data_IF_760886423699
#
_entry.id   IF_760886423699
#
_cell.length_a   1.000
_cell.length_b   1.000
_cell.length_c   1.000
_cell.angle_alpha   90.00
_cell.angle_beta   90.00
_cell.angle_gamma   90.00
#
_symmetry.space_group_name_H-M   'P 1'
#
loop_
_entity.id
_entity.type
_entity.pdbx_description
1 polymer ?
#
# COMPACT_ATOMS: atom_id res chain seq x y z
N UNK A 1 23.62 37.57 18.63
CA UNK A 1 23.42 37.10 17.85
C UNK A 1 24.47 36.14 16.74
N UNK A 2 23.89 35.54 16.08
CA UNK A 2 22.70 34.53 16.08
C UNK A 2 23.04 33.13 15.37
N UNK A 3 24.34 32.66 15.98
CA UNK A 3 24.68 31.51 15.07
C UNK A 3 23.69 30.11 15.96
N UNK A 4 23.28 30.65 16.88
CA UNK A 4 21.94 28.93 17.74
C UNK A 4 20.88 29.09 17.15
N UNK A 5 20.70 30.65 16.50
CA UNK A 5 19.09 30.63 16.41
C UNK A 5 19.17 30.44 14.74
N UNK A 6 20.25 30.17 13.95
CA UNK A 6 20.29 29.92 12.77
C UNK A 6 20.22 27.85 12.80
N UNK A 7 20.80 27.25 13.64
CA UNK A 7 20.66 25.67 13.87
C UNK A 7 19.58 25.36 14.11
N UNK A 8 18.75 25.94 14.97
CA UNK A 8 17.29 26.19 15.67
C UNK A 8 16.17 26.03 14.14
N UNK A 9 16.80 26.86 13.55
CA UNK A 9 15.50 26.97 12.12
C UNK A 9 15.74 25.91 11.29
N UNK A 10 16.92 25.13 11.06
CA UNK A 10 17.22 23.82 10.42
C UNK A 10 16.49 22.64 10.77
N UNK A 11 16.64 22.35 12.81
CA UNK A 11 16.71 21.68 12.88
C UNK A 11 14.95 21.51 12.70
N UNK A 12 13.92 22.79 12.97
CA UNK A 12 12.86 22.76 12.77
C UNK A 12 12.67 22.77 11.22
N UNK A 13 13.13 23.02 9.87
CA UNK A 13 12.30 22.59 8.75
C UNK A 13 13.25 21.47 8.26
N UNK A 14 13.84 20.66 8.92
CA UNK A 14 13.80 19.47 8.91
C UNK A 14 12.87 18.65 9.46
N UNK A 15 12.21 18.88 10.42
CA UNK A 15 10.94 18.85 11.24
C UNK A 15 9.99 18.59 10.05
N UNK A 16 9.63 19.52 9.28
CA UNK A 16 8.72 20.46 8.29
C UNK A 16 8.74 18.92 7.04
N UNK A 17 10.26 18.67 6.82
CA UNK A 17 10.46 18.07 5.77
C UNK A 17 10.25 16.74 6.51
N UNK A 18 10.17 16.54 7.07
CA UNK A 18 9.51 14.70 7.53
C UNK A 18 8.15 14.73 7.82
N UNK A 19 7.79 15.63 8.31
CA UNK A 19 5.77 15.88 8.61
C UNK A 19 5.13 16.63 7.81
N UNK A 20 5.29 17.66 6.85
CA UNK A 20 4.69 18.60 6.83
C UNK A 20 5.36 19.06 4.97
N UNK A 21 5.29 18.07 3.80
CA UNK A 21 5.13 18.60 2.79
C UNK A 21 4.18 17.44 1.98
N UNK A 22 2.92 17.20 2.40
CA UNK A 22 2.48 16.64 1.79
C UNK A 22 0.57 16.90 2.37
N UNK A 23 0.06 18.20 2.01
CA UNK A 23 -1.45 18.41 1.96
C UNK A 23 -2.57 17.62 0.94
N UNK A 24 -2.88 16.78 1.92
CA UNK A 24 -3.98 15.96 1.65
C UNK A 24 -3.73 15.01 -0.07
N UNK A 25 -2.88 14.57 -0.41
CA UNK A 25 -3.05 13.62 -1.19
C UNK A 25 -2.97 12.26 -0.60
N UNK A 26 -3.89 11.38 -0.75
CA UNK A 26 -3.36 10.00 0.27
C UNK A 26 -2.30 9.65 -0.45
N UNK A 27 -0.63 9.22 0.69
CA UNK A 27 0.17 8.87 -0.02
C UNK A 27 -0.01 7.22 -0.98
N UNK A 28 -0.23 6.81 -2.11
CA UNK A 28 -0.72 6.33 -2.84
C UNK A 28 0.86 5.81 -2.86
N UNK A 29 0.64 4.13 -1.75
CA UNK A 29 2.25 3.14 -1.80
C UNK A 29 2.58 2.68 -3.21
N UNK A 30 3.52 2.97 -3.57
CA UNK A 30 3.95 2.70 -4.99
C UNK A 30 4.07 1.03 -4.75
N UNK A 31 4.20 0.34 -5.80
CA UNK A 31 4.26 -0.90 -6.33
C UNK A 31 5.72 -1.55 -6.12
N UNK A 32 6.55 -0.21 -5.62
CA UNK A 32 8.07 -1.33 -4.64
C UNK A 32 7.78 -0.97 -3.26
N UNK A 33 7.49 0.19 -3.00
CA UNK A 33 7.28 -0.21 -1.42
C UNK A 33 6.44 -1.38 -1.35
N UNK A 34 5.29 -1.57 -1.51
CA UNK A 34 4.74 -2.75 -1.85
C UNK A 34 5.34 -3.76 -1.69
N UNK A 35 5.76 -3.78 -2.56
CA UNK A 35 6.88 -5.26 -2.48
C UNK A 35 7.46 -5.42 -1.59
N UNK A 36 8.37 -4.40 -0.57
CA UNK A 36 9.31 -4.53 0.01
C UNK A 36 8.87 -4.50 1.50
N UNK A 37 7.31 -3.93 1.62
CA UNK A 37 6.45 -4.29 2.88
C UNK A 37 6.37 -6.35 3.07
N UNK A 38 5.87 -6.27 1.65
CA UNK A 38 5.33 -7.70 1.41
C UNK A 38 6.90 -8.76 1.50
N UNK A 39 7.86 -8.56 1.46
CA UNK A 39 8.36 -9.29 0.98
C UNK A 39 9.69 -9.34 1.25
N UNK A 40 10.34 -8.02 1.87
CA UNK A 40 11.31 -8.16 3.10
C UNK A 40 10.92 -8.68 4.42
N UNK A 41 11.67 -9.68 4.81
CA UNK A 41 11.64 -10.32 6.24
C UNK A 41 11.73 -9.38 7.01
N UNK A 42 12.36 -7.92 7.34
CA UNK A 42 12.28 -7.35 8.42
C UNK A 42 10.71 -6.43 8.67
N UNK A 43 10.21 -6.79 7.49
CA UNK A 43 8.88 -6.20 7.17
C UNK A 43 7.56 -7.28 7.50
N UNK A 44 7.90 -8.63 8.19
CA UNK A 44 7.55 -9.89 8.38
C UNK A 44 6.45 -9.24 9.34
N UNK A 45 6.29 -8.53 10.18
CA UNK A 45 4.87 -8.32 10.87
C UNK A 45 4.27 -7.13 10.38
N UNK A 46 4.60 -6.57 9.22
CA UNK A 46 3.76 -5.70 8.52
C UNK A 46 3.22 -6.08 7.33
N UNK A 47 3.82 -7.05 6.67
CA UNK A 47 3.48 -7.86 5.94
C UNK A 47 2.28 -9.24 6.33
N UNK A 48 2.38 -9.80 7.65
CA UNK A 48 1.25 -10.27 7.95
C UNK A 48 0.00 -9.24 8.09
N UNK A 49 0.37 -8.30 8.57
CA UNK A 49 -0.52 -7.28 8.67
C UNK A 49 -1.68 -7.11 7.37
N UNK A 50 -0.83 -6.28 6.38
CA UNK A 50 -1.60 -6.03 4.62
C UNK A 50 -1.82 -7.52 4.16
N UNK A 51 -1.24 -8.82 4.36
CA UNK A 51 -2.08 -10.24 4.27
C UNK A 51 -3.11 -10.41 5.14
N UNK A 52 -3.06 -10.32 6.35
CA UNK A 52 -4.78 -9.97 7.11
C UNK A 52 -5.71 -9.18 6.82
N UNK A 53 -5.06 -7.87 6.14
CA UNK A 53 -6.12 -7.28 5.34
C UNK A 53 -7.22 -7.87 4.03
N UNK A 54 -6.02 -7.85 3.71
CA UNK A 54 -6.99 -8.58 2.30
C UNK A 54 -7.45 -9.48 2.24
N UNK A 55 -7.39 -10.81 3.14
CA UNK A 55 -8.32 -12.00 3.38
C UNK A 55 -9.55 -11.39 4.24
N UNK A 56 -9.57 -10.24 5.17
CA UNK A 56 -10.87 -9.41 5.56
C UNK A 56 -11.28 -8.75 4.64
N UNK A 57 -10.72 -8.42 3.48
CA UNK A 57 -11.48 -7.56 2.17
C UNK A 57 -12.04 -8.46 0.85
N UNK A 58 -13.62 -8.68 1.37
CA UNK A 58 -14.12 -9.22 0.52
C UNK A 58 -14.36 -8.56 -0.90
N UNK A 59 -13.71 -8.52 -2.10
CA UNK A 59 -14.12 -7.64 -3.05
C UNK A 59 -14.31 -8.59 -4.43
N UNK A 60 -15.13 -9.28 -4.29
CA UNK A 60 -15.89 -10.27 -5.48
C UNK A 60 -15.98 -9.55 -7.07
N UNK A 61 -16.34 -7.92 -7.07
CA UNK A 61 -16.11 -7.63 -7.77
C UNK A 61 -14.73 -7.33 -8.63
N UNK A 62 -14.19 -7.32 -8.06
CA UNK A 62 -12.24 -7.43 -8.31
C UNK A 62 -12.04 -8.61 -8.85
N UNK A 63 -12.44 -9.45 -8.62
CA UNK A 63 -11.76 -10.98 -8.98
C UNK A 63 -12.13 -10.98 -10.23
N UNK A 64 -12.98 -10.37 -11.68
CA UNK A 64 -12.38 -10.28 -12.66
C UNK A 64 -11.17 -10.05 -13.53
N UNK A 65 -10.86 -8.57 -12.77
CA UNK A 65 -9.88 -7.69 -13.31
C UNK A 65 -8.65 -8.55 -12.36
N UNK A 66 -8.79 -8.93 -11.08
CA UNK A 66 -7.40 -9.99 -10.76
C UNK A 66 -6.71 -11.34 -11.81
N UNK A 67 -8.04 -11.87 -12.54
CA UNK A 67 -7.79 -13.35 -13.39
C UNK A 67 -7.24 -12.46 -14.29
N UNK A 68 -7.18 -11.31 -15.11
CA UNK A 68 -7.09 -10.41 -16.36
C UNK A 68 -5.95 -9.91 -15.78
N UNK A 69 -5.38 -9.64 -14.90
CA UNK A 69 -4.08 -8.17 -15.12
C UNK A 69 -2.83 -9.22 -14.39
N UNK A 70 -3.95 -9.90 -13.22
CA UNK A 70 -2.41 -10.87 -12.30
C UNK A 70 -2.35 -12.38 -13.25
N UNK A 71 -1.48 -12.85 -13.65
CA UNK A 71 -1.15 -13.37 -14.63
C UNK A 71 -0.69 -15.00 -13.26
N UNK A 72 -2.06 -16.16 -13.24
CA UNK A 72 -1.80 -17.10 -12.26
C UNK A 72 -2.81 -16.83 -10.85
N UNK A 73 -3.24 -15.78 -10.72
CA UNK A 73 -3.86 -15.96 -9.52
C UNK A 73 -5.83 -16.28 -9.73
N UNK A 74 -5.81 -16.47 -11.09
CA UNK A 74 -7.80 -17.32 -11.71
C UNK A 74 -8.64 -16.13 -10.67
N UNK A 75 -8.44 -14.67 -10.43
CA UNK A 75 -9.31 -14.23 -9.71
C UNK A 75 -9.28 -14.60 -8.43
N UNK A 76 -8.84 -15.08 -7.59
CA UNK A 76 -8.88 -15.65 -6.27
C UNK A 76 -7.37 -14.31 -5.30
N UNK A 77 -8.64 -13.51 -4.71
CA UNK A 77 -8.22 -12.18 -3.93
C UNK A 77 -7.79 -13.25 -2.02
N UNK A 78 -6.81 -13.51 -1.92
CA UNK A 78 -6.26 -13.94 -0.97
C UNK A 78 -5.11 -13.57 -0.83
N UNK A 79 -4.67 -12.89 0.30
CA UNK A 79 -3.59 -11.86 1.17
C UNK A 79 -2.14 -12.91 0.81
N UNK A 80 -2.19 -14.51 1.06
CA UNK A 80 -1.33 -15.11 0.87
C UNK A 80 -0.34 -15.48 -0.79
N UNK A 81 -1.99 -15.57 -1.00
CA UNK A 81 -1.41 -15.50 -2.63
C UNK A 81 -1.14 -14.43 -3.39
N UNK A 82 -1.68 -13.21 -2.92
CA UNK A 82 -0.85 -11.81 -3.79
C UNK A 82 0.33 -11.75 -3.33
N UNK A 83 0.77 -11.75 -1.58
CA UNK A 83 2.25 -11.69 -1.41
C UNK A 83 2.91 -12.47 -1.93
N UNK A 84 2.66 -14.12 -2.37
CA UNK A 84 3.29 -15.02 -3.16
C UNK A 84 3.62 -14.55 -4.43
N UNK A 85 2.47 -13.75 -4.72
CA UNK A 85 2.82 -13.29 -6.73
C UNK A 85 3.93 -12.44 -6.21
N UNK A 86 3.25 -11.13 -5.16
CA UNK A 86 4.28 -9.89 -5.33
C UNK A 86 5.99 -10.31 -5.11
N UNK A 87 5.97 -11.82 -4.43
CA UNK A 87 7.75 -11.79 -4.08
C UNK A 87 8.17 -12.71 -5.26
N UNK A 88 7.51 -13.56 -6.00
CA UNK A 88 7.48 -14.29 -7.14
C UNK A 88 7.73 -13.43 -8.18
N UNK A 89 7.44 -12.24 -8.58
CA UNK A 89 7.44 -11.53 -9.95
C UNK A 89 8.61 -10.62 -9.53
N UNK A 90 8.83 -9.66 -11.06
CA UNK A 90 9.90 -8.99 -11.21
C UNK A 90 9.77 -7.43 -10.49
N UNK A 91 9.96 -6.37 -10.74
CA UNK A 91 9.04 -5.16 -10.87
C UNK A 91 8.17 -4.65 -11.96
N UNK A 92 8.78 -4.72 -13.17
CA UNK A 92 8.50 -4.99 -14.62
C UNK A 92 7.04 -5.64 -14.20
N UNK A 93 7.26 -6.50 -14.38
CA UNK A 93 5.60 -7.80 -13.85
C UNK A 93 4.77 -6.89 -13.10
N UNK A 94 5.09 -6.32 -11.83
CA UNK A 94 3.89 -5.70 -11.05
C UNK A 94 3.23 -4.66 -11.76
N UNK A 95 4.30 -3.95 -11.62
CA UNK A 95 4.03 -2.23 -12.34
C UNK A 95 3.03 -2.71 -13.39
N UNK A 96 3.42 -3.48 -14.50
CA UNK A 96 2.28 -3.54 -15.49
C UNK A 96 0.96 -4.50 -15.37
N UNK A 97 0.56 -5.76 -14.29
CA UNK A 97 -0.24 -5.97 -13.45
C UNK A 97 -0.84 -4.82 -12.56
N UNK A 98 -0.39 -3.99 -11.72
CA UNK A 98 -1.04 -2.64 -11.38
C UNK A 98 -1.43 -1.50 -12.01
N UNK A 99 -0.85 -1.23 -12.84
CA UNK A 99 -1.28 -0.14 -14.34
C UNK A 99 -2.31 -0.92 -14.96
N UNK A 100 -2.38 -2.28 -15.33
CA UNK A 100 -3.44 -3.05 -15.81
C UNK A 100 -4.90 -3.00 -14.77
N UNK A 101 -4.84 -3.55 -13.64
CA UNK A 101 -5.99 -3.43 -12.91
C UNK A 101 -6.25 -2.11 -12.85
N UNK A 102 -5.83 -0.88 -12.78
CA UNK A 102 -6.23 0.47 -12.31
C UNK A 102 -6.54 0.77 -13.89
N UNK A 103 -5.98 0.67 -14.70
CA UNK A 103 -7.07 1.15 -16.03
C UNK A 103 -8.27 0.85 -16.06
N UNK A 104 -8.69 -0.66 -15.85
CA UNK A 104 -9.70 -1.70 -15.47
C UNK A 104 -10.79 -1.08 -14.85
N UNK A 105 -10.08 -0.90 -13.38
CA UNK A 105 -11.36 -0.44 -12.71
C UNK A 105 -11.58 0.62 -12.74
N UNK A 106 -10.66 1.87 -13.29
CA UNK A 106 -11.65 2.97 -13.49
C UNK A 106 -12.02 2.86 -14.69
N UNK A 107 -12.11 2.52 -15.94
CA UNK A 107 -12.84 2.13 -17.05
C UNK A 107 -14.73 1.27 -16.68
N UNK A 108 -14.16 0.53 -15.64
CA UNK A 108 -15.27 -0.54 -15.42
C UNK A 108 -16.52 0.03 -13.68
N UNK A 109 -15.64 0.89 -13.07
CA UNK A 109 -16.10 1.47 -12.10
C UNK A 109 -15.60 2.54 -11.44
N UNK A 110 -15.15 3.55 -12.37
CA UNK A 110 -14.28 4.88 -11.85
C UNK A 110 -13.11 4.81 -11.51
N UNK A 111 -12.77 6.05 -10.92
CA UNK A 111 -11.79 6.46 -10.29
C UNK A 111 -11.73 6.68 -8.61
N UNK A 112 -13.41 6.96 -8.36
CA UNK A 112 -13.59 6.59 -6.80
C UNK A 112 -13.64 5.62 -6.18
N UNK A 113 -13.94 4.69 -7.36
CA UNK A 113 -13.77 2.89 -6.70
C UNK A 113 -12.08 2.41 -5.82
N UNK A 114 -11.76 2.77 -7.40
CA UNK A 114 -10.01 2.57 -6.41
C UNK A 114 -9.47 3.21 -5.51
N UNK A 115 -10.13 4.59 -5.43
CA UNK A 115 -10.04 5.54 -4.26
C UNK A 115 -10.11 4.62 -2.84
N UNK A 116 -11.77 4.45 -2.91
CA UNK A 116 -12.24 3.59 -1.89
C UNK A 116 -11.39 2.24 -1.56
N UNK A 117 -11.23 1.72 -2.58
CA UNK A 117 -10.34 0.21 -2.61
C UNK A 117 -9.53 0.41 -1.44
N UNK A 118 -8.75 1.44 -2.17
CA UNK A 118 -7.18 2.02 -1.40
C UNK A 118 -7.42 2.37 0.41
N UNK A 119 -8.45 3.16 0.33
CA UNK A 119 -9.09 3.91 1.72
C UNK A 119 -9.17 2.18 2.78
N UNK A 120 -9.80 1.22 2.30
CA UNK A 120 -10.10 0.26 2.81
C UNK A 120 -9.29 -0.21 3.41
N UNK A 121 -8.17 -1.03 2.63
CA UNK A 121 -6.56 -1.46 2.65
C UNK A 121 -5.93 -0.64 3.96
N UNK A 122 -5.95 0.54 3.71
CA UNK A 122 -5.29 1.52 4.01
C UNK A 122 -5.95 1.51 5.76
N UNK A 123 -7.21 1.86 5.70
CA UNK A 123 -7.90 1.76 7.11
C UNK A 123 -7.46 0.29 8.24
N UNK A 124 -7.40 -0.59 7.21
CA UNK A 124 -7.37 -2.16 7.59
C UNK A 124 -6.03 -2.01 8.26
N UNK A 125 -4.99 -1.99 7.73
CA UNK A 125 -3.66 -1.81 8.18
C UNK A 125 -3.09 -0.82 9.09
N UNK A 126 -3.93 0.36 9.78
CA UNK A 126 -3.58 1.67 10.27
C UNK A 126 -4.63 1.30 11.41
N UNK A 127 -5.38 0.21 11.47
CA UNK A 127 -6.14 -0.29 12.54
C UNK A 127 -5.67 -1.28 13.48
N UNK A 128 -5.15 -1.72 12.51
CA UNK A 128 -4.19 -3.53 12.61
C UNK A 128 -2.88 -2.73 13.41
N UNK A 129 -2.19 -1.54 12.73
CA UNK A 129 -0.59 -1.24 13.46
C UNK A 129 -1.08 -0.56 14.43
N UNK A 130 -2.14 0.27 15.03
CA UNK A 130 -2.88 0.91 16.09
C UNK A 130 -2.70 0.16 17.24
N UNK A 131 -3.49 -0.74 17.28
CA UNK A 131 -3.95 -2.18 18.22
C UNK A 131 -2.47 -3.18 18.55
N UNK A 132 -1.78 -3.12 17.57
CA UNK A 132 -0.36 -3.93 18.25
C UNK A 132 0.79 -3.18 19.13
N UNK A 133 0.75 -1.60 18.65
CA UNK A 133 1.47 -0.55 19.17
C UNK A 133 0.99 -0.66 20.97
N UNK A 134 -0.35 -0.70 20.98
CA UNK A 134 -1.20 -0.59 22.35
C UNK A 134 -1.06 -2.20 23.25
N UNK A 135 -0.71 -3.19 22.58
CA UNK A 135 -0.68 -4.30 23.09
C UNK A 135 1.32 -4.64 23.19
N UNK A 136 1.90 -3.64 23.33
CA UNK A 136 3.54 -3.50 23.35
C UNK A 136 3.57 -2.76 24.62
#
# INVERSE_FOLDING_TARGET
MSFITYLSLQVLLMSAFVFGAESSESEEISAEDMKILLCDEKNAEVSKIIVGCFDEMSLPEYASIITQCYAGLNGEINGQLMRDWYCAHSMDEIMKADECSDEMVIAEKGEEFLKEIAELLGECVESKLSNDKKRK
#
